data_IF_403592602973
#
_entry.id   IF_403592602973
#
_cell.length_a   1.000
_cell.length_b   1.000
_cell.length_c   1.000
_cell.angle_alpha   90.00
_cell.angle_beta   90.00
_cell.angle_gamma   90.00
#
_symmetry.space_group_name_H-M   'P 1'
#
loop_
_entity.id
_entity.type
_entity.pdbx_description
1 polymer ?
#
# COMPACT_ATOMS: atom_id res chain seq x y z
N UNK A 1 25.25 2.74 -11.76
CA UNK A 1 24.89 1.11 -11.36
C UNK A 1 23.55 1.75 -10.50
N UNK A 2 22.11 0.96 -11.61
CA UNK A 2 21.49 0.72 -10.56
C UNK A 2 21.31 -0.55 -9.67
N UNK A 3 21.00 -0.37 -9.01
CA UNK A 3 21.75 -1.47 -7.95
C UNK A 3 20.43 -3.10 -8.32
N UNK A 4 20.71 -3.53 -9.00
CA UNK A 4 19.69 -4.70 -9.27
C UNK A 4 18.81 -5.30 -8.33
N UNK A 5 20.29 -5.37 -7.49
CA UNK A 5 19.06 -6.35 -6.28
C UNK A 5 18.31 -5.74 -5.26
N UNK A 6 18.67 -4.52 -5.19
CA UNK A 6 17.22 -3.53 -4.41
C UNK A 6 16.39 -3.64 -5.06
N UNK A 7 16.22 -3.17 -5.88
CA UNK A 7 15.37 -2.76 -7.20
C UNK A 7 14.50 -4.40 -7.33
N UNK A 8 15.07 -5.52 -7.72
CA UNK A 8 14.40 -6.66 -7.70
C UNK A 8 13.63 -7.01 -6.21
N UNK A 9 14.30 -6.74 -5.05
CA UNK A 9 13.85 -6.77 -4.01
C UNK A 9 12.27 -6.09 -3.34
N UNK A 10 12.37 -4.94 -3.79
CA UNK A 10 11.34 -4.48 -4.13
C UNK A 10 9.96 -4.68 -5.22
N UNK A 11 11.02 -4.90 -6.37
CA UNK A 11 9.89 -5.54 -7.18
C UNK A 11 9.19 -6.39 -6.88
N UNK A 12 9.84 -7.92 -6.08
CA UNK A 12 9.41 -8.78 -5.18
C UNK A 12 8.02 -8.70 -4.36
N UNK A 13 8.16 -7.76 -3.37
CA UNK A 13 7.52 -6.95 -2.85
C UNK A 13 5.81 -6.58 -3.00
N UNK A 14 5.96 -5.83 -4.20
CA UNK A 14 4.83 -5.38 -5.26
C UNK A 14 4.09 -6.59 -5.62
N UNK A 15 4.80 -7.69 -6.55
CA UNK A 15 4.59 -8.75 -6.64
C UNK A 15 3.49 -9.58 -5.57
N UNK A 16 4.39 -9.81 -4.78
CA UNK A 16 3.59 -10.44 -2.87
C UNK A 16 2.55 -9.32 -2.74
N UNK A 17 2.21 -8.02 -2.67
CA UNK A 17 1.25 -7.47 -2.52
C UNK A 17 -0.09 -7.78 -3.38
N UNK A 18 0.53 -7.63 -4.46
CA UNK A 18 -0.47 -7.88 -5.72
C UNK A 18 -1.44 -8.98 -5.04
N UNK A 19 -0.81 -9.90 -5.55
CA UNK A 19 -1.18 -11.39 -5.06
C UNK A 19 -1.84 -11.38 -3.84
N UNK A 20 -1.21 -11.02 -2.71
CA UNK A 20 -1.97 -10.85 -1.53
C UNK A 20 -3.56 -10.29 -1.47
N UNK A 21 -3.76 -9.15 -2.18
CA UNK A 21 -5.26 -8.15 -2.08
C UNK A 21 -5.78 -9.44 -3.36
N UNK A 22 -5.49 -10.53 -4.42
CA UNK A 22 -6.09 -10.66 -4.88
C UNK A 22 -6.36 -12.09 -4.34
N UNK A 23 -5.90 -12.34 -3.66
CA UNK A 23 -6.33 -13.56 -2.71
C UNK A 23 -7.44 -13.16 -1.49
N UNK A 24 -7.10 -11.92 -1.00
CA UNK A 24 -8.03 -11.25 -0.22
C UNK A 24 -9.15 -10.92 -0.33
N UNK A 25 -9.38 -10.42 -1.68
CA UNK A 25 -10.49 -10.56 -2.76
C UNK A 25 -11.54 -11.58 -2.70
N UNK A 26 -10.83 -12.79 -3.22
CA UNK A 26 -11.26 -14.22 -3.21
C UNK A 26 -11.65 -14.64 -1.96
N UNK A 27 -10.94 -14.42 -1.15
CA UNK A 27 -11.36 -14.78 0.22
C UNK A 27 -12.73 -13.72 0.70
N UNK A 28 -12.84 -12.88 0.56
CA UNK A 28 -13.97 -11.93 0.52
C UNK A 28 -15.20 -12.11 -0.11
N UNK A 29 -15.21 -12.86 -0.99
CA UNK A 29 -15.96 -13.18 -1.77
C UNK A 29 -16.46 -14.75 -1.41
N UNK A 30 -15.92 -15.18 -0.63
CA UNK A 30 -16.02 -17.02 0.07
C UNK A 30 -16.77 -16.39 1.28
N UNK A 31 -16.85 -15.26 2.05
CA UNK A 31 -17.07 -15.46 3.36
C UNK A 31 -15.84 -15.89 4.38
N UNK A 32 -15.07 -15.55 4.35
CA UNK A 32 -13.50 -16.50 4.92
C UNK A 32 -13.38 -15.08 5.91
N UNK A 33 -12.80 -14.99 6.88
CA UNK A 33 -11.83 -13.87 7.98
C UNK A 33 -10.76 -13.30 6.93
N UNK A 34 -10.68 -12.18 6.59
CA UNK A 34 -9.77 -11.04 5.84
C UNK A 34 -8.66 -10.50 6.72
N UNK A 35 -8.57 -10.72 7.84
CA UNK A 35 -7.79 -10.00 8.99
C UNK A 35 -6.84 -9.52 8.58
N UNK A 36 -5.89 -10.66 8.65
CA UNK A 36 -4.29 -11.24 8.27
C UNK A 36 -3.95 -10.19 6.76
N UNK A 37 -4.47 -10.42 5.88
CA UNK A 37 -4.16 -9.59 4.42
C UNK A 37 -4.35 -7.78 4.72
N UNK A 38 -5.52 -7.45 5.49
CA UNK A 38 -5.51 -6.02 6.45
C UNK A 38 -4.15 -5.80 7.06
N UNK A 39 -4.06 -6.41 8.05
CA UNK A 39 -2.37 -6.33 8.25
C UNK A 39 -1.25 -6.41 7.66
N UNK A 40 -1.03 -7.18 6.62
CA UNK A 40 -0.23 -7.38 5.49
C UNK A 40 -0.80 -5.76 4.66
N UNK A 41 -1.49 -5.49 4.37
CA UNK A 41 -1.29 -4.13 3.35
C UNK A 41 -0.79 -3.41 3.90
N UNK A 42 -1.13 -2.89 5.56
CA UNK A 42 -0.56 -2.15 6.36
C UNK A 42 1.16 -2.06 6.35
N UNK A 43 1.51 -3.20 6.03
CA UNK A 43 2.89 -3.32 6.23
C UNK A 43 3.96 -3.39 4.73
N UNK A 44 3.23 -3.66 3.65
CA UNK A 44 3.31 -3.52 2.51
C UNK A 44 3.71 -2.02 2.30
N UNK A 45 2.49 -1.25 2.89
CA UNK A 45 2.49 0.59 2.56
C UNK A 45 3.56 1.30 3.23
N UNK A 46 4.44 0.28 4.37
CA UNK A 46 4.93 0.76 5.69
C UNK A 46 6.09 0.78 4.87
N UNK A 47 6.85 -0.62 4.16
CA UNK A 47 7.91 -1.02 3.34
C UNK A 47 7.80 0.42 2.48
N UNK A 48 7.08 0.68 1.04
CA UNK A 48 7.01 1.43 0.47
C UNK A 48 6.97 2.64 0.92
N UNK A 49 6.84 2.83 1.64
CA UNK A 49 6.91 4.46 2.37
C UNK A 49 8.39 4.71 2.99
N UNK A 50 8.80 3.59 3.39
CA UNK A 50 10.49 3.45 4.05
C UNK A 50 11.33 3.89 2.88
N UNK A 51 11.28 2.64 1.67
CA UNK A 51 12.04 2.97 0.28
C UNK A 51 12.11 3.95 0.14
N UNK A 52 10.47 4.76 -0.38
CA UNK A 52 10.72 6.17 -0.52
C UNK A 52 11.28 7.24 0.23
N UNK A 53 11.29 7.19 1.45
CA UNK A 53 12.23 8.10 2.71
C UNK A 53 13.46 7.69 2.59
N UNK A 54 13.61 6.65 2.10
CA UNK A 54 15.65 6.08 2.35
C UNK A 54 16.00 6.58 0.38
N UNK A 55 15.32 6.26 -0.55
CA UNK A 55 15.95 7.33 -1.83
C UNK A 55 15.57 8.26 -1.85
N UNK A 56 15.02 9.26 -1.15
CA UNK A 56 14.83 10.71 -0.33
C UNK A 56 15.77 11.01 0.02
N UNK A 57 16.51 10.61 0.78
CA UNK A 57 17.58 10.75 1.76
C UNK A 57 19.09 10.74 0.91
N UNK A 58 18.85 9.51 0.47
CA UNK A 58 19.95 9.37 -0.61
C UNK A 58 20.04 10.18 -1.94
N UNK A 59 19.01 10.58 -2.62
CA UNK A 59 19.55 11.23 -4.07
C UNK A 59 18.64 12.89 -4.06
N UNK A 60 18.04 13.02 -2.49
CA UNK A 60 17.64 14.33 -2.48
C UNK A 60 16.46 15.20 -3.28
N UNK A 61 15.87 15.75 -3.93
CA UNK A 61 15.29 16.14 -4.91
C UNK A 61 15.13 15.85 -6.03
N UNK A 62 16.52 15.36 -6.29
CA UNK A 62 16.78 14.70 -8.16
C UNK A 62 15.82 13.19 -7.88
N UNK A 63 15.08 12.72 -7.12
CA UNK A 63 14.92 11.26 -6.45
C UNK A 63 13.44 11.77 -7.85
N UNK A 64 12.68 12.86 -7.71
CA UNK A 64 11.38 12.99 -8.06
C UNK A 64 11.41 12.65 -9.68
N UNK A 65 12.29 12.86 -10.13
CA UNK A 65 12.75 12.38 -11.54
C UNK A 65 13.15 11.16 -12.39
N UNK A 66 13.02 10.68 -11.32
CA UNK A 66 13.22 9.06 -11.58
C UNK A 66 11.88 7.94 -11.88
N UNK A 67 11.89 7.69 -12.58
CA UNK A 67 10.21 6.81 -12.85
C UNK A 67 9.77 5.73 -12.36
N UNK A 68 10.96 5.06 -11.39
CA UNK A 68 10.78 4.46 -10.00
C UNK A 68 10.09 4.83 -8.44
N UNK A 69 10.70 5.79 -8.42
CA UNK A 69 10.14 7.13 -7.40
C UNK A 69 8.81 7.41 -7.79
N UNK A 70 8.67 7.66 -8.77
CA UNK A 70 6.87 8.03 -9.32
C UNK A 70 6.27 6.77 -9.38
N UNK A 71 6.22 5.76 -9.20
CA UNK A 71 5.58 4.45 -9.36
C UNK A 71 5.21 4.34 -7.74
N UNK A 72 6.74 4.57 -7.10
CA UNK A 72 6.42 4.27 -5.18
C UNK A 72 5.63 5.03 -5.02
N UNK A 73 5.68 6.68 -5.60
CA UNK A 73 4.30 7.52 -4.60
C UNK A 73 2.87 6.93 -5.28
N UNK A 74 3.06 6.38 -6.35
CA UNK A 74 1.69 5.91 -6.61
C UNK A 74 1.04 4.67 -5.82
N UNK A 75 1.79 4.06 -5.85
CA UNK A 75 2.06 2.64 -4.64
C UNK A 75 1.32 3.35 -3.12
N UNK A 76 1.83 4.59 -2.77
CA UNK A 76 1.92 4.90 -1.44
C UNK A 76 0.41 5.96 -1.65
N UNK A 77 0.21 6.37 -2.54
CA UNK A 77 -1.21 7.28 -2.32
C UNK A 77 -2.27 6.84 -3.04
N UNK A 78 -2.22 5.00 -3.67
CA UNK A 78 -2.97 3.86 -3.53
C UNK A 78 -3.39 3.24 -2.06
N UNK A 79 -2.67 3.36 -1.40
CA UNK A 79 -2.92 2.24 0.02
C UNK A 79 -3.39 3.96 0.76
N UNK A 80 -3.10 4.64 0.77
CA UNK A 80 -3.59 5.68 1.55
C UNK A 80 -5.34 6.15 1.12
N UNK A 81 -5.48 5.66 -0.18
CA UNK A 81 -6.89 5.68 -0.29
C UNK A 81 -8.29 4.58 0.12
N UNK A 82 -6.86 3.34 0.03
CA UNK A 82 -8.16 1.99 0.85
C UNK A 82 -8.02 2.65 1.93
N UNK A 83 -7.47 2.97 2.88
CA UNK A 83 -6.94 3.58 4.36
C UNK A 83 -8.30 4.39 4.23
N UNK A 84 -8.00 5.49 3.85
CA UNK A 84 -9.12 6.79 3.56
C UNK A 84 -10.56 5.71 3.40
N UNK A 85 -10.78 5.15 2.60
CA UNK A 85 -12.20 4.41 1.96
C UNK A 85 -12.84 3.91 3.30
N UNK A 86 -11.80 2.94 3.85
CA UNK A 86 -11.87 1.76 5.09
C UNK A 86 -12.74 3.05 6.08
N UNK A 87 -11.91 4.20 6.46
CA UNK A 87 -12.23 5.29 8.02
C UNK A 87 -13.75 5.45 6.78
N UNK A 88 -14.22 6.00 5.88
CA UNK A 88 -14.88 6.65 5.35
C UNK A 88 -16.57 5.56 5.60
N UNK A 89 -15.89 4.64 5.41
CA UNK A 89 -17.04 3.51 5.77
C UNK A 89 -17.30 3.09 7.03
N UNK A 90 -16.43 3.24 7.80
CA UNK A 90 -16.49 2.92 8.88
C UNK A 90 -17.42 4.07 9.58
N UNK A 91 -17.37 5.41 9.33
CA UNK A 91 -17.98 7.03 9.57
C UNK A 91 -19.30 6.66 9.05
N UNK A 92 -19.67 6.44 7.93
CA UNK A 92 -20.87 5.97 7.57
C UNK A 92 -21.72 4.99 7.97
N UNK A 93 -21.35 3.92 8.72
CA UNK A 93 -21.93 3.42 9.79
C UNK A 93 -22.30 3.67 10.90
N UNK A 94 -21.74 4.55 11.14
CA UNK A 94 -21.84 5.37 12.95
C UNK A 94 -22.74 6.42 12.29
N UNK A 95 -22.66 7.23 11.30
CA UNK A 95 -23.76 7.99 11.03
C UNK A 95 -24.76 7.88 10.88
N UNK A 96 -25.93 7.38 10.58
CA UNK A 96 -27.22 6.41 10.40
C UNK A 96 -27.98 6.12 12.39
N UNK A 97 -26.64 6.14 13.07
CA UNK A 97 -27.01 5.96 15.02
C UNK A 97 -26.93 7.59 15.50
N UNK A 98 -26.36 8.50 14.93
CA UNK A 98 -26.24 9.70 15.91
C UNK A 98 -27.78 10.73 15.27
N UNK A 99 -28.62 10.02 14.19
CA UNK A 99 -29.73 10.98 14.08
C UNK A 99 -30.96 10.35 14.87
N UNK A 100 -30.72 9.77 15.88
CA UNK A 100 -31.69 9.03 16.51
C UNK A 100 -31.56 9.08 17.63
#
# INVERSE_FOLDING_TARGET
VHSTPFDLGIALVILSNSVSIGIEQSLKLSGKSTEVFEYMEYAYLAIYILELVLRFIGYGFRCLQDNWVKFDVVLVVLGIFNIVDYIVENVEEVGPLMVL
#
